data_IF_397426128695
#
_entry.id   IF_397426128695
#
_cell.length_a   1.000
_cell.length_b   1.000
_cell.length_c   1.000
_cell.angle_alpha   90.00
_cell.angle_beta   90.00
_cell.angle_gamma   90.00
#
_symmetry.space_group_name_H-M   'P 1'
#
loop_
_entity.id
_entity.type
_entity.pdbx_description
1 polymer ?
#
# COMPACT_ATOMS: atom_id res chain seq x y z
N UNK A 1 -8.84 -19.37 -22.94
CA UNK A 1 -7.36 -19.07 -23.22
C UNK A 1 -6.44 -18.00 -22.15
N UNK A 2 -5.46 -19.21 -21.77
CA UNK A 2 -4.89 -18.21 -20.61
C UNK A 2 -3.81 -17.21 -20.80
N UNK A 3 -4.15 -16.12 -19.74
CA UNK A 3 -4.13 -15.20 -19.67
C UNK A 3 -2.13 -14.75 -19.47
N UNK A 4 -1.17 -13.95 -20.69
CA UNK A 4 -0.68 -13.82 -20.98
C UNK A 4 0.03 -13.31 -19.29
N UNK A 5 1.56 -13.88 -19.14
CA UNK A 5 2.42 -13.72 -17.84
C UNK A 5 2.28 -12.35 -17.93
N UNK A 6 2.27 -11.63 -16.48
CA UNK A 6 2.39 -10.08 -16.44
C UNK A 6 3.81 -9.95 -16.83
N UNK A 7 4.56 -8.60 -17.94
CA UNK A 7 5.89 -8.19 -18.22
C UNK A 7 6.69 -7.23 -16.42
N UNK A 8 7.44 -8.22 -16.56
CA UNK A 8 8.46 -7.46 -15.56
C UNK A 8 8.52 -5.73 -15.87
N UNK A 9 8.29 -5.31 -14.31
CA UNK A 9 9.03 -4.18 -14.39
C UNK A 9 10.26 -3.88 -13.89
N UNK A 10 11.46 -3.19 -14.06
CA UNK A 10 12.62 -2.83 -13.32
C UNK A 10 12.45 -1.65 -12.32
N UNK A 11 12.65 -2.38 -11.19
CA UNK A 11 12.34 -1.73 -9.54
C UNK A 11 13.14 -0.27 -9.56
N UNK A 12 14.22 -0.25 -10.00
CA UNK A 12 15.13 0.65 -10.02
C UNK A 12 14.99 1.57 -11.15
N UNK A 13 14.28 1.38 -12.54
CA UNK A 13 14.12 2.37 -13.75
C UNK A 13 13.12 3.36 -12.99
N UNK A 14 13.64 4.49 -13.27
CA UNK A 14 12.38 5.09 -13.09
C UNK A 14 11.40 5.28 -14.39
N UNK A 15 10.50 6.01 -14.06
CA UNK A 15 9.61 5.63 -15.42
C UNK A 15 9.84 6.94 -16.90
N UNK A 16 9.76 6.79 -17.87
CA UNK A 16 9.94 7.79 -19.29
C UNK A 16 8.78 8.80 -19.15
N UNK A 17 7.86 8.48 -18.15
CA UNK A 17 6.61 9.77 -17.74
C UNK A 17 6.16 9.57 -16.48
N UNK A 18 5.37 10.66 -16.13
CA UNK A 18 5.20 10.16 -14.55
C UNK A 18 3.76 9.64 -14.65
N UNK A 19 4.06 8.46 -13.65
CA UNK A 19 2.72 7.64 -13.24
C UNK A 19 1.83 7.56 -11.86
N UNK A 20 1.13 6.74 -12.11
CA UNK A 20 0.40 6.78 -11.32
C UNK A 20 0.28 5.48 -9.73
N UNK A 21 1.02 5.82 -8.58
CA UNK A 21 1.23 4.70 -7.58
C UNK A 21 0.02 4.58 -6.97
N UNK A 22 -0.53 3.89 -6.31
CA UNK A 22 -1.41 4.05 -4.60
C UNK A 22 -0.73 3.35 -3.82
N UNK A 23 -0.93 4.02 -2.71
CA UNK A 23 0.12 3.65 -0.86
C UNK A 23 -1.47 3.63 -0.18
N UNK A 24 -1.43 2.85 0.56
CA UNK A 24 -2.36 2.28 1.76
C UNK A 24 -1.56 2.75 2.92
N UNK A 25 -2.32 3.78 4.07
CA UNK A 25 -1.67 4.28 5.12
C UNK A 25 -2.58 3.56 6.46
N UNK A 26 -2.28 3.52 7.04
CA UNK A 26 -2.61 2.65 8.40
C UNK A 26 -2.01 3.21 9.58
N UNK A 27 -2.79 3.67 10.78
CA UNK A 27 -2.64 3.90 12.17
C UNK A 27 -3.28 3.47 13.03
N UNK A 28 -2.67 2.76 14.29
CA UNK A 28 -3.77 2.10 15.55
C UNK A 28 -2.75 2.26 16.72
N UNK A 29 -1.77 3.59 16.91
CA UNK A 29 -1.22 3.55 18.33
C UNK A 29 -0.90 5.62 18.03
N UNK A 30 -1.03 5.90 19.06
CA UNK A 30 -0.97 7.20 19.66
C UNK A 30 -2.06 8.09 18.96
N UNK A 31 -1.43 9.56 18.41
CA UNK A 31 -2.33 10.32 17.44
C UNK A 31 -2.09 9.96 16.01
N UNK A 32 -3.72 8.89 16.21
CA UNK A 32 -3.65 8.22 14.62
C UNK A 32 -3.63 9.47 13.46
N UNK A 33 -4.75 10.56 13.54
CA UNK A 33 -4.97 11.07 12.96
C UNK A 33 -3.57 12.10 12.61
N UNK A 34 -3.02 12.64 13.57
CA UNK A 34 -1.68 13.26 12.94
C UNK A 34 -0.79 12.59 12.26
N UNK A 35 -0.84 11.37 12.55
CA UNK A 35 0.23 10.41 11.85
C UNK A 35 -0.08 10.02 10.40
N UNK A 36 -1.36 10.13 10.04
CA UNK A 36 -2.40 10.31 8.87
C UNK A 36 -1.76 10.88 8.21
N UNK A 37 -2.54 12.42 8.70
CA UNK A 37 -2.05 13.73 8.22
C UNK A 37 -0.60 14.17 8.01
N UNK A 38 0.59 13.79 8.79
CA UNK A 38 1.80 13.95 8.49
C UNK A 38 2.26 13.05 7.36
N UNK A 39 1.85 11.30 6.73
CA UNK A 39 2.13 10.42 6.25
C UNK A 39 1.74 11.47 4.87
N UNK A 40 0.41 11.78 4.44
CA UNK A 40 0.04 12.84 3.50
C UNK A 40 1.12 13.56 3.16
N UNK A 41 1.39 14.73 4.05
CA UNK A 41 2.31 15.69 3.88
C UNK A 41 3.96 15.41 3.35
N UNK A 42 4.12 14.68 4.16
CA UNK A 42 5.52 13.85 4.06
C UNK A 42 5.68 13.48 1.99
N UNK A 43 4.42 12.76 2.02
CA UNK A 43 4.36 11.84 1.11
C UNK A 43 4.81 13.12 -0.68
N UNK A 44 3.51 14.39 -0.29
CA UNK A 44 4.07 15.29 -1.34
C UNK A 44 4.69 16.25 -1.15
N UNK A 45 5.62 15.58 -0.11
CA UNK A 45 7.21 16.50 -0.50
C UNK A 45 8.45 15.63 -0.72
N UNK A 46 8.29 14.61 -1.07
CA UNK A 46 8.84 13.59 -1.84
C UNK A 46 9.47 14.33 -2.91
N UNK A 47 10.83 14.41 -3.17
CA UNK A 47 11.21 14.89 -4.44
C UNK A 47 11.05 13.65 -5.48
N UNK A 48 10.31 14.38 -6.88
CA UNK A 48 9.62 13.31 -7.71
C UNK A 48 8.20 13.05 -7.71
N UNK A 49 7.34 13.27 -6.60
CA UNK A 49 5.88 13.32 -6.57
C UNK A 49 5.43 14.60 -6.82
N UNK A 50 4.58 14.59 -7.74
CA UNK A 50 3.90 15.73 -8.05
C UNK A 50 2.77 16.14 -8.09
N UNK A 51 1.70 15.42 -7.55
CA UNK A 51 0.54 15.32 -6.84
C UNK A 51 0.46 14.27 -5.98
N UNK A 52 -0.48 14.32 -4.68
CA UNK A 52 -0.66 13.19 -3.61
C UNK A 52 -2.50 13.76 -3.87
N UNK A 53 -3.30 12.90 -4.63
CA UNK A 53 -4.61 12.86 -4.13
C UNK A 53 -4.83 12.00 -2.55
N UNK A 54 -6.22 12.13 -1.75
CA UNK A 54 -6.34 11.79 -0.34
C UNK A 54 -7.90 10.74 -0.52
N UNK A 55 -7.93 9.53 -0.11
CA UNK A 55 -9.46 8.76 0.42
C UNK A 55 -9.72 9.24 1.54
N UNK A 56 -10.76 9.41 2.06
CA UNK A 56 -11.97 9.67 3.08
C UNK A 56 -10.82 8.44 4.04
N UNK A 57 -10.61 8.91 5.56
CA UNK A 57 -10.10 8.01 6.68
C UNK A 57 -11.16 7.11 7.17
N UNK A 58 -10.88 6.13 7.05
CA UNK A 58 -12.07 4.91 7.69
C UNK A 58 -11.48 4.13 9.21
N UNK A 59 -12.67 4.53 10.22
CA UNK A 59 -11.97 3.19 11.57
C UNK A 59 -12.44 1.72 11.45
N UNK A 60 -11.12 1.18 11.26
CA UNK A 60 -11.80 -0.55 11.39
C UNK A 60 -10.97 -1.05 12.34
N UNK A 61 -11.91 -2.09 12.88
CA UNK A 61 -11.41 -2.84 13.60
C UNK A 61 -9.88 -3.97 13.64
N UNK A 62 -8.44 -3.86 14.30
CA UNK A 62 -7.66 -4.68 14.25
C UNK A 62 -7.48 -6.03 13.95
N UNK A 63 -7.04 -6.77 12.72
CA UNK A 63 -6.83 -7.88 12.08
C UNK A 63 -5.19 -7.95 13.44
N UNK A 64 -5.19 -9.09 14.55
CA UNK A 64 -3.93 -9.73 14.85
C UNK A 64 -4.25 -9.95 16.26
N UNK A 65 -3.31 -10.17 16.92
CA UNK A 65 -3.77 -9.82 18.45
C UNK A 65 -3.61 -9.54 19.08
N UNK A 66 -5.11 -9.76 20.29
CA UNK A 66 -5.86 -9.01 21.33
C UNK A 66 -5.42 -7.77 21.95
N UNK A 67 -5.79 -7.12 22.10
CA UNK A 67 -5.62 -5.78 23.04
C UNK A 67 -5.22 -4.13 22.18
N UNK A 68 -5.22 -4.44 20.56
CA UNK A 68 -4.81 -3.46 20.35
C UNK A 68 -6.10 -2.68 19.82
N UNK A 69 -5.58 -1.21 19.42
CA UNK A 69 -6.94 -0.32 19.13
C UNK A 69 -7.47 -0.51 17.48
N UNK A 70 -8.31 0.35 17.41
CA UNK A 70 -8.86 0.64 16.42
C UNK A 70 -7.58 1.03 15.27
N UNK A 71 -7.90 0.55 14.35
CA UNK A 71 -7.13 1.46 12.69
C UNK A 71 -7.95 2.79 12.46
N UNK A 72 -6.90 3.36 12.14
CA UNK A 72 -7.67 4.36 11.15
C UNK A 72 -6.62 3.92 9.57
N UNK A 73 -7.73 4.10 8.38
CA UNK A 73 -6.93 3.29 7.25
C UNK A 73 -7.71 4.64 6.36
N UNK A 74 -6.51 4.94 5.50
CA UNK A 74 -6.90 5.42 3.95
C UNK A 74 -5.95 5.17 2.52
N UNK A 75 -6.34 5.57 1.92
CA UNK A 75 -5.40 5.48 0.62
C UNK A 75 -4.67 7.03 -0.03
N UNK A 76 -3.37 6.99 -0.70
CA UNK A 76 -3.05 8.16 -1.47
C UNK A 76 -2.80 7.33 -2.69
N UNK A 77 -3.15 8.39 -3.78
CA UNK A 77 -2.95 8.50 -5.08
C UNK A 77 -1.43 8.90 -5.23
N UNK A 78 -0.77 8.93 -5.61
CA UNK A 78 0.54 9.94 -5.84
C UNK A 78 0.99 9.61 -7.35
N UNK A 79 0.97 10.51 -8.34
CA UNK A 79 1.19 10.98 -9.33
C UNK A 79 3.30 11.10 -9.10
N UNK A 80 3.84 9.88 -9.93
CA UNK A 80 5.48 10.53 -9.39
C UNK A 80 6.06 10.13 -10.29
N UNK A 81 7.37 10.50 -10.46
CA UNK A 81 8.29 10.08 -11.45
C UNK A 81 9.74 9.09 -11.18
N UNK A 82 9.14 8.87 -9.62
CA UNK A 82 10.25 8.19 -9.19
C UNK A 82 10.13 6.33 -9.40
N UNK A 83 11.59 5.58 -9.50
CA UNK A 83 11.32 4.28 -9.51
C UNK A 83 10.14 3.65 -8.69
N UNK A 84 9.59 2.34 -8.77
CA UNK A 84 9.20 1.48 -7.35
C UNK A 84 10.15 1.87 -6.26
N UNK A 85 11.61 1.10 -5.99
CA UNK A 85 11.96 1.14 -5.31
C UNK A 85 12.17 2.22 -4.35
N UNK A 86 12.63 3.43 -4.99
CA UNK A 86 12.80 4.81 -4.75
C UNK A 86 11.50 5.12 -3.85
N UNK A 87 10.43 4.90 -4.63
CA UNK A 87 8.91 5.12 -3.97
C UNK A 87 9.14 4.77 -2.36
N UNK A 88 9.30 2.96 -2.64
CA UNK A 88 9.06 2.53 -1.20
C UNK A 88 10.00 2.80 -0.44
N UNK A 89 11.34 3.09 -0.71
CA UNK A 89 12.10 3.72 0.41
C UNK A 89 12.37 4.61 0.99
N UNK A 90 11.51 5.32 0.64
CA UNK A 90 10.94 7.44 0.56
C UNK A 90 9.41 6.96 1.91
N UNK A 91 8.83 5.70 1.56
CA UNK A 91 7.65 5.58 2.44
C UNK A 91 8.45 4.83 3.45
N UNK A 92 9.15 3.95 3.39
CA UNK A 92 9.80 3.36 4.78
C UNK A 92 10.25 4.52 5.84
N UNK A 93 10.84 5.61 5.11
CA UNK A 93 11.66 6.46 5.68
C UNK A 93 10.94 7.17 6.32
N UNK A 94 9.32 7.99 5.84
CA UNK A 94 8.19 8.74 6.58
C UNK A 94 7.89 8.07 7.84
N UNK A 95 7.93 6.46 7.68
CA UNK A 95 7.47 5.43 8.66
C UNK A 95 8.31 5.60 9.82
N UNK A 96 9.58 5.90 9.67
CA UNK A 96 10.88 5.63 10.52
C UNK A 96 10.72 7.11 11.35
N UNK A 97 10.48 8.45 10.54
CA UNK A 97 10.45 9.27 11.30
C UNK A 97 9.06 9.54 12.03
N UNK A 98 7.97 8.31 11.92
CA UNK A 98 6.96 8.74 12.79
C UNK A 98 7.15 7.48 14.27
N UNK A 99 8.77 7.18 14.16
CA UNK A 99 8.59 5.84 15.43
C UNK A 99 8.91 4.45 14.52
N UNK A 100 8.47 4.31 13.85
CA UNK A 100 8.21 2.89 13.12
C UNK A 100 10.04 2.26 13.40
N UNK A 101 9.55 1.12 14.25
CA UNK A 101 11.25 0.73 14.39
C UNK A 101 10.65 -0.85 14.13
N UNK A 102 11.17 -1.61 12.61
CA UNK A 102 10.83 -2.91 11.76
C UNK A 102 11.45 -4.01 12.41
N UNK A 103 12.67 -3.42 13.08
CA UNK A 103 13.16 -4.58 14.12
C UNK A 103 12.98 -5.37 15.32
N UNK A 104 12.13 -4.75 16.14
CA UNK A 104 10.92 -5.07 16.94
C UNK A 104 9.48 -5.00 16.93
N UNK A 105 9.24 -5.07 16.08
CA UNK A 105 7.85 -5.71 15.65
C UNK A 105 7.56 -6.57 15.40
N UNK A 106 6.63 -6.60 16.22
CA UNK A 106 5.67 -8.23 16.25
C UNK A 106 4.72 -8.52 15.09
N UNK A 107 4.44 -9.55 14.11
CA UNK A 107 4.09 -9.76 12.85
C UNK A 107 1.99 -9.33 13.79
N UNK A 108 1.61 -8.35 12.83
CA UNK A 108 0.44 -7.72 12.78
C UNK A 108 -0.02 -6.87 14.09
N UNK A 109 1.53 -6.97 14.54
CA UNK A 109 1.67 -5.83 16.00
C UNK A 109 0.67 -4.69 15.73
N UNK A 110 0.83 -3.78 17.04
CA UNK A 110 0.43 -2.21 16.57
C UNK A 110 1.63 -1.30 16.30
N UNK A 111 1.02 -0.61 15.20
CA UNK A 111 1.63 0.58 14.36
C UNK A 111 1.34 1.80 14.89
N UNK A 112 2.34 2.86 15.00
CA UNK A 112 2.33 4.35 14.73
C UNK A 112 1.96 4.77 13.27
N UNK A 113 2.62 4.30 12.39
CA UNK A 113 2.51 4.68 10.89
C UNK A 113 2.74 2.61 10.26
N UNK A 114 1.74 2.67 9.17
CA UNK A 114 2.18 1.42 8.30
C UNK A 114 1.44 2.10 6.89
N UNK A 115 2.67 2.11 5.59
CA UNK A 115 3.26 2.57 4.82
C UNK A 115 2.94 1.58 3.62
N UNK A 116 1.96 1.12 2.87
CA UNK A 116 2.01 -0.14 1.58
C UNK A 116 2.06 0.32 0.77
N UNK A 117 2.85 0.14 -0.67
CA UNK A 117 2.86 0.23 -1.72
C UNK A 117 1.69 -0.58 -2.56
N UNK A 118 0.77 -0.13 -2.97
CA UNK A 118 -0.15 -1.59 -3.27
C UNK A 118 0.02 -1.39 -4.77
N UNK A 119 0.48 -0.24 -5.75
CA UNK A 119 0.15 -1.07 -7.28
C UNK A 119 0.85 0.58 -8.02
N UNK A 120 1.65 0.11 -8.78
CA UNK A 120 2.32 1.11 -9.62
C UNK A 120 2.70 1.36 -10.68
N UNK A 121 2.73 2.24 -11.88
CA UNK A 121 2.03 2.65 -13.26
C UNK A 121 1.03 1.07 -13.72
N UNK A 122 1.68 0.02 -14.42
CA UNK A 122 0.99 -0.92 -15.11
C UNK A 122 0.94 -1.73 -14.54
N UNK A 123 1.66 -1.95 -13.28
CA UNK A 123 1.95 -3.12 -12.25
C UNK A 123 0.66 -2.80 -11.62
N UNK A 124 -0.99 -2.84 -12.08
CA UNK A 124 -1.89 -3.18 -11.18
C UNK A 124 -2.51 -4.13 -10.92
N UNK A 125 -3.23 -4.74 -9.83
CA UNK A 125 -4.32 -6.07 -10.89
C UNK A 125 -4.57 -6.53 -11.36
N UNK A 126 -4.73 -7.81 -11.73
CA UNK A 126 -5.36 -7.89 -13.34
C UNK A 126 -4.02 -7.04 -14.82
N UNK A 127 -3.15 -6.41 -14.01
CA UNK A 127 -2.69 -5.94 -15.24
C UNK A 127 -1.43 -5.85 -15.78
N UNK A 128 -1.27 -5.22 -16.82
CA UNK A 128 -0.18 -6.07 -18.18
C UNK A 128 1.44 -6.10 -17.78
N UNK A 129 2.01 -5.64 -16.47
CA UNK A 129 2.94 -5.67 -15.73
C UNK A 129 2.81 -6.03 -14.07
N UNK A 130 4.37 -6.13 -13.42
CA UNK A 130 4.21 -6.70 -11.99
C UNK A 130 5.55 -6.87 -11.99
N UNK A 131 6.05 -6.23 -10.76
CA UNK A 131 7.16 -6.43 -9.88
C UNK A 131 6.97 -7.47 -8.87
N UNK A 132 8.04 -8.38 -9.02
CA UNK A 132 8.40 -9.81 -7.85
C UNK A 132 9.81 -9.49 -7.54
N UNK A 133 10.04 -9.25 -7.17
CA UNK A 133 11.96 -8.96 -6.42
C UNK A 133 11.85 -8.80 -5.22
N UNK A 134 12.91 -9.40 -4.69
CA UNK A 134 13.32 -9.48 -2.92
C UNK A 134 12.93 -7.89 -2.49
N UNK A 135 12.42 -8.08 -1.37
CA UNK A 135 11.49 -6.98 -0.78
C UNK A 135 10.47 -5.83 -1.22
N UNK A 136 10.18 -6.24 -2.65
CA UNK A 136 9.32 -5.39 -3.55
C UNK A 136 8.44 -6.74 -4.29
N UNK A 137 7.65 -6.41 -4.17
CA UNK A 137 5.91 -7.00 -4.81
C UNK A 137 5.06 -5.92 -4.68
N UNK A 138 4.42 -6.36 -6.43
CA UNK A 138 3.63 -4.44 -6.97
C UNK A 138 2.88 -5.33 -8.21
N UNK A 139 1.78 -5.69 -8.26
CA UNK A 139 0.66 -5.31 -7.24
C UNK A 139 0.88 -6.00 -6.24
N UNK A 140 0.67 -5.53 -4.78
CA UNK A 140 0.63 -5.83 -3.38
C UNK A 140 -0.27 -7.20 -3.21
N UNK A 141 0.89 -8.06 -2.84
CA UNK A 141 -0.12 -9.65 -2.87
C UNK A 141 -1.51 -9.75 -1.68
N UNK A 142 -1.41 -9.21 -0.95
CA UNK A 142 -2.92 -9.53 0.06
C UNK A 142 -3.65 -7.75 -0.22
N UNK A 143 -3.36 -7.23 -0.99
CA UNK A 143 -4.39 -6.15 -1.33
C UNK A 143 -6.10 -6.53 -1.45
N UNK A 144 -5.86 -7.79 -2.30
CA UNK A 144 -7.41 -8.27 -2.56
C UNK A 144 -8.28 -8.98 -1.28
N UNK A 145 -7.44 -9.38 -0.13
CA UNK A 145 -8.08 -9.72 0.77
C UNK A 145 -8.29 -8.36 2.33
N UNK A 146 -7.76 -7.54 1.72
CA UNK A 146 -8.50 -5.97 2.93
C UNK A 146 -9.18 -4.50 2.55
N UNK A 147 -10.67 -5.31 2.74
CA UNK A 147 -11.66 -4.35 2.84
C UNK A 147 -11.08 -3.16 3.44
N UNK A 148 -10.18 -2.81 4.39
CA UNK A 148 -9.92 -1.05 4.95
C UNK A 148 -8.40 -0.76 3.56
N UNK A 149 -8.50 -1.17 2.45
CA UNK A 149 -7.19 -1.27 1.54
C UNK A 149 -8.52 -1.09 0.22
N UNK A 150 -9.53 -1.77 -0.04
CA UNK A 150 -10.20 -2.16 -1.18
C UNK A 150 -11.27 -0.18 -1.20
N UNK A 151 -12.17 -0.25 0.40
CA UNK A 151 -12.87 0.70 -0.02
C UNK A 151 -12.63 2.45 -0.19
N UNK A 152 -11.19 2.47 0.55
CA UNK A 152 -10.83 4.02 0.56
C UNK A 152 -9.79 3.66 -0.84
N UNK A 153 -9.25 2.70 -1.33
CA UNK A 153 -9.00 2.75 -2.90
C UNK A 153 -10.05 3.09 -4.01
N UNK A 154 -10.98 2.46 -4.01
CA UNK A 154 -12.41 2.56 -4.84
C UNK A 154 -12.59 4.19 -5.01
N UNK A 155 -12.75 4.89 -3.98
CA UNK A 155 -12.87 6.75 -3.80
C UNK A 155 -11.88 7.03 -5.25
N UNK A 156 -10.52 6.49 -5.19
CA UNK A 156 -9.64 6.92 -6.29
C UNK A 156 -9.45 6.49 -7.41
N UNK A 157 -9.55 5.13 -7.44
CA UNK A 157 -9.29 4.24 -8.73
C UNK A 157 -10.38 2.74 -8.30
N UNK A 158 -11.74 3.18 -9.00
CA UNK A 158 -12.83 1.96 -8.50
C UNK A 158 -12.39 0.96 -10.00
N UNK A 159 -11.45 1.06 -10.66
CA UNK A 159 -11.38 0.00 -11.75
C UNK A 159 -10.24 -0.59 -10.99
N UNK A 160 -8.92 0.03 -10.68
CA UNK A 160 -8.01 -0.93 -9.69
C UNK A 160 -8.16 -2.06 -8.34
N UNK A 161 -9.60 -1.45 -7.65
CA UNK A 161 -9.96 -1.77 -6.59
C UNK A 161 -10.80 -3.17 -6.81
N UNK A 162 -11.45 -2.87 -7.91
CA UNK A 162 -12.46 -3.85 -8.88
C UNK A 162 -11.73 -5.06 -8.89
N UNK A 163 -10.51 -4.90 -9.95
CA UNK A 163 -9.72 -5.53 -10.39
C UNK A 163 -9.18 -6.89 -9.27
N UNK A 164 -8.75 -5.74 -7.95
CA UNK A 164 -7.94 -6.26 -7.03
C UNK A 164 -8.79 -6.91 -6.12
N UNK A 165 -10.66 -6.71 -6.20
CA UNK A 165 -11.43 -7.77 -5.48
C UNK A 165 -11.58 -9.09 -6.10
N UNK A 166 -11.99 -8.79 -7.72
CA UNK A 166 -12.05 -10.06 -8.27
C UNK A 166 -10.71 -11.10 -8.39
N UNK A 167 -9.70 -10.76 -7.97
CA UNK A 167 -7.91 -11.77 -7.88
C UNK A 167 -8.00 -12.63 -6.30
N UNK A 168 -9.09 -12.22 -5.75
CA UNK A 168 -9.35 -12.90 -4.37
C UNK A 168 -9.96 -14.35 -5.12
N UNK A 169 -10.77 -14.56 -6.04
CA UNK A 169 -11.20 -15.62 -6.97
C UNK A 169 -9.99 -16.83 -6.93
N UNK A 170 -8.98 -16.21 -6.69
CA UNK A 170 -8.22 -17.30 -7.91
C UNK A 170 -6.59 -17.41 -6.18
N UNK A 171 -7.10 -17.11 -5.40
CA UNK A 171 -5.94 -17.58 -4.38
C UNK A 171 -6.27 -18.48 -2.97
N UNK A 172 -5.96 -19.48 -2.62
CA UNK A 172 -6.58 -20.18 -1.75
C UNK A 172 -6.15 -19.37 -0.53
N UNK A 173 -7.13 -19.42 0.51
CA UNK A 173 -7.23 -18.77 1.77
C UNK A 173 -5.90 -19.13 2.45
N UNK A 174 -4.84 -18.21 2.98
CA UNK A 174 -3.87 -18.44 3.76
C UNK A 174 -4.25 -19.40 5.29
N UNK A 175 -3.97 -20.27 5.45
CA UNK A 175 -4.39 -20.95 6.63
C UNK A 175 -4.64 -20.21 8.20
N UNK A 176 -5.52 -19.99 8.60
CA UNK A 176 -5.91 -19.22 9.45
C UNK A 176 -4.60 -19.55 10.72
N UNK A 177 -3.91 -18.48 10.95
CA UNK A 177 -3.01 -18.76 12.09
C UNK A 177 -3.55 -19.01 13.45
N UNK A 178 -4.42 -19.91 13.90
CA UNK A 178 -5.05 -20.41 14.82
C UNK A 178 -4.70 -21.99 15.21
N UNK A 179 -3.71 -21.76 15.31
CA UNK A 179 -2.74 -22.77 16.27
C UNK A 179 -1.57 -22.39 16.97
#
# INVERSE_FOLDING_TARGET
>A
MSRPAPRPIDPDAPPCAPVVAWVALGSNVGDRDAHLAHAFEAIARVPGVQRVRRSSVRETDPVGPPGQGPYLNAVAEVETTLAPRALLLALLAIERERGRDRTQEVRFGPRTLDLDLLAWGDAVPGGPAAIDVPGLTVPHPRMHARAFVLEPLAELAPSVAHAAAAACVHFPAEPDART
#
